data_IF_640447340291
#
_entry.id   IF_640447340291
#
_cell.length_a   1.000
_cell.length_b   1.000
_cell.length_c   1.000
_cell.angle_alpha   90.00
_cell.angle_beta   90.00
_cell.angle_gamma   90.00
#
_symmetry.space_group_name_H-M   'P 1'
#
loop_
_entity.id
_entity.type
_entity.pdbx_description
1 polymer ?
#
# COMPACT_ATOMS: atom_id res chain seq x y z
N UNK A 1 7.22 -16.64 -32.21
CA UNK A 1 6.32 -15.20 -32.63
C UNK A 1 5.40 -15.27 -31.62
N UNK A 2 4.71 -14.38 -30.17
CA UNK A 2 3.22 -14.94 -29.62
C UNK A 2 2.17 -14.42 -30.36
N UNK A 3 1.51 -15.16 -30.85
CA UNK A 3 0.09 -15.46 -31.96
C UNK A 3 -0.82 -14.44 -31.16
N UNK A 4 -1.28 -13.61 -31.96
CA UNK A 4 -2.55 -12.70 -31.97
C UNK A 4 -3.26 -12.77 -30.53
N UNK A 5 -3.60 -13.82 -30.37
CA UNK A 5 -4.32 -14.41 -29.05
C UNK A 5 -3.79 -14.49 -27.93
N UNK A 6 -2.16 -13.99 -27.67
CA UNK A 6 -1.48 -13.80 -26.56
C UNK A 6 -1.51 -12.96 -26.39
N UNK A 7 -1.22 -11.95 -27.17
CA UNK A 7 -1.48 -10.23 -27.09
C UNK A 7 -2.57 -9.96 -26.28
N UNK A 8 -3.78 -10.18 -26.67
CA UNK A 8 -4.80 -10.15 -26.72
C UNK A 8 -5.39 -10.50 -24.91
N UNK A 9 -4.61 -11.44 -24.47
CA UNK A 9 -5.03 -11.86 -22.78
C UNK A 9 -4.00 -11.27 -22.29
N UNK A 10 -2.65 -10.90 -22.56
CA UNK A 10 -2.30 -9.98 -21.33
C UNK A 10 -2.22 -8.40 -21.25
N UNK A 11 -3.02 -7.78 -22.55
CA UNK A 11 -3.79 -6.75 -22.93
C UNK A 11 -4.86 -6.73 -21.37
N UNK A 12 -5.65 -7.62 -21.28
CA UNK A 12 -7.05 -7.78 -20.84
C UNK A 12 -6.31 -8.13 -19.09
N UNK A 13 -5.02 -8.43 -18.83
CA UNK A 13 -4.49 -8.76 -17.44
C UNK A 13 -4.42 -7.88 -16.84
N UNK A 14 -3.41 -6.68 -17.85
CA UNK A 14 -2.96 -5.50 -16.85
C UNK A 14 -4.54 -3.80 -17.42
N UNK A 15 -5.43 -4.40 -17.95
CA UNK A 15 -6.48 -3.76 -18.48
C UNK A 15 -7.59 -4.14 -16.69
N UNK A 16 -7.60 -4.98 -16.52
CA UNK A 16 -8.33 -6.11 -15.54
C UNK A 16 -7.47 -5.34 -14.28
N UNK A 17 -6.27 -4.66 -13.93
CA UNK A 17 -6.00 -4.90 -12.23
C UNK A 17 -6.15 -2.96 -11.99
N UNK A 18 -6.10 -2.16 -13.38
CA UNK A 18 -6.53 -0.86 -13.76
C UNK A 18 -8.24 -0.92 -13.47
N UNK A 19 -9.36 -1.70 -14.51
CA UNK A 19 -10.30 -2.01 -13.79
C UNK A 19 -11.01 -2.24 -12.22
N UNK A 20 -9.83 -3.05 -11.84
CA UNK A 20 -10.04 -3.78 -10.42
C UNK A 20 -10.46 -2.40 -9.24
N UNK A 21 -9.81 -1.45 -9.33
CA UNK A 21 -9.23 -0.90 -8.41
C UNK A 21 -9.96 0.72 -8.26
N UNK A 22 -11.22 1.06 -9.78
CA UNK A 22 -12.04 1.66 -10.26
C UNK A 22 -13.56 1.14 -9.40
N UNK A 23 -13.11 -0.36 -9.95
CA UNK A 23 -14.33 -0.90 -8.92
C UNK A 23 -14.55 -0.97 -7.62
N UNK A 24 -13.38 -1.20 -6.95
CA UNK A 24 -13.50 -1.76 -5.84
C UNK A 24 -14.04 -0.33 -4.78
N UNK A 25 -13.17 1.01 -4.97
CA UNK A 25 -13.98 2.19 -4.91
C UNK A 25 -15.52 2.75 -4.54
N UNK A 26 -15.93 1.90 -5.65
CA UNK A 26 -17.31 1.83 -6.29
C UNK A 26 -18.15 0.88 -5.13
N UNK A 27 -18.09 -0.57 -5.23
CA UNK A 27 -18.71 -1.26 -4.46
C UNK A 27 -18.46 -1.26 -2.91
N UNK A 28 -17.31 -0.41 -2.77
CA UNK A 28 -16.71 -0.65 -1.12
C UNK A 28 -17.76 0.58 -0.39
N UNK A 29 -18.62 1.71 -1.56
CA UNK A 29 -18.88 2.79 -1.51
C UNK A 29 -20.39 2.71 -1.26
N UNK A 30 -21.38 1.62 -1.92
CA UNK A 30 -22.07 1.02 -1.92
C UNK A 30 -22.79 0.04 -0.64
N UNK A 31 -21.77 -0.72 -0.38
CA UNK A 31 -21.75 -1.59 0.80
C UNK A 31 -21.54 -0.95 2.24
N UNK A 32 -22.67 -0.53 3.34
CA UNK A 32 -22.43 0.03 4.50
C UNK A 32 -21.03 -0.79 4.88
N UNK A 33 -21.07 -0.30 6.32
CA UNK A 33 -19.50 -0.93 7.11
C UNK A 33 -20.35 -2.59 7.82
N UNK A 34 -21.34 -2.47 7.78
CA UNK A 34 -22.25 -3.74 8.27
C UNK A 34 -22.06 -4.59 7.09
N UNK A 35 -21.77 -4.65 5.98
CA UNK A 35 -21.76 -5.67 4.87
C UNK A 35 -20.58 -5.82 4.41
N UNK A 36 -19.90 -5.12 4.65
CA UNK A 36 -18.22 -5.17 4.84
C UNK A 36 -17.32 -5.85 5.56
N UNK A 37 -17.60 -6.01 6.70
CA UNK A 37 -17.50 -6.43 8.23
C UNK A 37 -18.64 -7.66 8.50
N UNK A 38 -19.98 -7.89 7.90
CA UNK A 38 -20.68 -9.20 8.18
C UNK A 38 -19.85 -10.38 8.01
N UNK A 39 -19.71 -10.65 9.92
CA UNK A 39 -18.70 -11.66 10.29
C UNK A 39 -18.28 -12.97 9.21
N UNK A 40 -19.81 -13.08 8.50
CA UNK A 40 -19.66 -14.18 7.45
C UNK A 40 -19.08 -13.96 6.09
N UNK A 41 -18.35 -13.17 5.70
CA UNK A 41 -18.11 -12.84 4.47
C UNK A 41 -17.18 -11.64 4.29
N UNK A 42 -16.02 -11.71 4.45
CA UNK A 42 -14.90 -11.11 3.46
C UNK A 42 -14.71 -11.21 2.09
N UNK A 43 -15.63 -10.21 1.41
CA UNK A 43 -15.52 -10.62 -0.31
C UNK A 43 -13.95 -10.00 -0.58
N UNK A 44 -13.51 -10.78 -0.90
CA UNK A 44 -11.79 -10.75 -1.35
C UNK A 44 -12.23 -9.55 -2.72
N UNK A 45 -11.58 -8.57 -2.61
CA UNK A 45 -11.74 -7.33 -3.66
C UNK A 45 -11.55 -7.97 -4.85
N UNK A 46 -12.09 -7.19 -6.43
CA UNK A 46 -11.58 -7.29 -7.46
C UNK A 46 -10.07 -7.31 -7.72
N UNK A 47 -9.46 -6.65 -6.75
CA UNK A 47 -8.10 -6.72 -7.21
C UNK A 47 -6.58 -7.78 -6.30
N UNK A 48 -7.69 -8.34 -5.36
CA UNK A 48 -7.64 -9.39 -4.48
C UNK A 48 -7.59 -11.19 -5.05
N UNK A 49 -9.09 -10.78 -5.82
CA UNK A 49 -9.25 -12.01 -6.81
C UNK A 49 -8.89 -12.59 -7.98
N UNK A 50 -7.89 -11.43 -8.28
CA UNK A 50 -7.32 -11.36 -9.87
C UNK A 50 -5.90 -11.99 -9.23
N UNK A 51 -5.14 -11.76 -8.49
CA UNK A 51 -3.87 -12.20 -7.01
C UNK A 51 -4.56 -13.86 -7.21
N UNK A 52 -5.35 -14.06 -6.09
CA UNK A 52 -5.74 -15.24 -5.65
C UNK A 52 -5.68 -16.64 -7.02
N UNK A 53 -6.13 -15.76 -8.03
CA UNK A 53 -6.43 -16.94 -9.21
C UNK A 53 -5.33 -16.84 -10.26
N UNK A 54 -3.77 -16.41 -9.64
CA UNK A 54 -2.95 -16.84 -10.31
C UNK A 54 -2.18 -18.43 -9.54
N UNK A 55 -1.97 -19.20 -10.50
CA UNK A 55 -1.32 -20.23 -10.34
C UNK A 55 -0.34 -20.58 -9.98
N UNK A 56 0.21 -20.22 -8.50
CA UNK A 56 1.71 -19.97 -7.76
C UNK A 56 2.72 -21.28 -8.52
N UNK A 57 1.66 -22.66 -8.21
CA UNK A 57 2.02 -23.58 -8.54
C UNK A 57 2.61 -24.39 -9.79
N UNK A 58 1.70 -23.81 -10.65
CA UNK A 58 0.91 -24.36 -12.04
C UNK A 58 2.66 -23.82 -13.22
N UNK A 59 2.44 -24.58 -14.22
CA UNK A 59 3.58 -24.29 -15.22
C UNK A 59 3.00 -23.08 -15.60
N UNK A 60 2.22 -22.61 -15.47
CA UNK A 60 1.98 -20.66 -16.26
C UNK A 60 2.98 -19.94 -15.86
N UNK A 61 3.11 -19.90 -14.32
CA UNK A 61 4.17 -18.77 -13.88
C UNK A 61 5.42 -19.41 -13.45
N UNK A 62 6.36 -18.31 -13.30
CA UNK A 62 8.14 -19.06 -12.86
C UNK A 62 8.04 -17.84 -11.89
N UNK A 63 9.20 -17.89 -10.89
CA UNK A 63 9.57 -17.22 -9.93
C UNK A 63 11.13 -16.13 -10.54
N UNK A 64 10.86 -15.37 -9.77
CA UNK A 64 12.41 -14.81 -10.54
C UNK A 64 12.26 -13.66 -8.86
N UNK A 65 13.87 -13.63 -8.69
CA UNK A 65 14.27 -12.99 -7.07
C UNK A 65 14.46 -11.33 -7.55
N UNK A 66 14.08 -10.50 -6.69
CA UNK A 66 13.93 -9.36 -7.07
C UNK A 66 15.46 -8.60 -6.53
N UNK A 67 16.82 -9.70 -7.11
CA UNK A 67 17.99 -8.93 -6.15
C UNK A 67 18.45 -7.70 -5.83
N UNK A 68 18.43 -6.96 -7.16
CA UNK A 68 18.72 -5.52 -7.21
C UNK A 68 17.70 -4.47 -6.88
N UNK A 69 16.57 -4.80 -6.30
CA UNK A 69 15.49 -3.91 -6.02
C UNK A 69 15.96 -3.26 -4.82
N UNK A 70 15.56 -2.07 -4.45
CA UNK A 70 15.71 -1.33 -3.64
C UNK A 70 15.53 -1.48 -1.92
N UNK A 71 15.67 -1.60 -0.99
CA UNK A 71 15.22 -2.31 0.43
C UNK A 71 15.72 -3.55 0.72
N UNK A 72 15.67 -3.88 1.98
CA UNK A 72 16.22 -5.14 2.35
C UNK A 72 14.71 -6.21 2.94
N UNK A 73 13.67 -6.00 2.02
CA UNK A 73 13.82 -7.14 1.85
C UNK A 73 13.39 -8.30 0.49
N UNK A 74 13.15 -9.43 0.88
CA UNK A 74 13.36 -10.66 0.39
C UNK A 74 11.94 -11.05 -0.83
N UNK A 75 12.06 -10.72 -2.17
CA UNK A 75 10.91 -10.42 -2.68
C UNK A 75 11.37 -11.25 -3.68
N UNK A 76 10.12 -11.82 -4.42
CA UNK A 76 9.96 -13.20 -5.21
C UNK A 76 8.98 -12.19 -6.44
N UNK A 77 9.65 -11.97 -7.47
CA UNK A 77 8.51 -11.65 -8.65
C UNK A 77 8.00 -12.95 -9.27
N UNK A 78 6.65 -12.84 -9.60
CA UNK A 78 5.60 -13.59 -10.13
C UNK A 78 5.55 -12.99 -11.62
N UNK A 79 6.30 -13.88 -12.54
CA UNK A 79 6.42 -13.74 -14.00
C UNK A 79 5.29 -14.52 -14.72
N UNK A 80 4.72 -14.43 -15.37
CA UNK A 80 3.94 -15.11 -16.54
C UNK A 80 4.71 -15.78 -17.61
N UNK A 81 4.71 -17.11 -17.97
CA UNK A 81 5.70 -17.56 -18.97
C UNK A 81 5.11 -17.11 -20.48
N UNK A 82 4.23 -17.55 -20.33
CA UNK A 82 3.73 -17.03 -21.57
C UNK A 82 4.08 -15.48 -22.37
N UNK A 83 3.91 -14.35 -21.41
CA UNK A 83 3.84 -13.27 -21.98
C UNK A 83 5.28 -12.82 -21.83
N UNK A 84 6.31 -13.37 -20.63
CA UNK A 84 7.12 -12.98 -20.28
C UNK A 84 7.37 -11.78 -19.26
N UNK A 85 6.14 -11.04 -19.06
CA UNK A 85 5.89 -10.06 -17.75
C UNK A 85 6.14 -10.48 -16.31
N UNK A 86 6.44 -9.90 -15.65
CA UNK A 86 6.21 -9.76 -14.24
C UNK A 86 4.50 -9.62 -13.69
N UNK A 87 4.33 -10.07 -13.13
CA UNK A 87 2.13 -9.70 -12.75
C UNK A 87 2.43 -9.73 -11.49
N UNK A 88 2.98 -10.15 -10.67
CA UNK A 88 2.67 -9.47 -9.17
C UNK A 88 4.20 -10.09 -8.09
N UNK A 89 4.13 -9.75 -7.04
CA UNK A 89 5.16 -9.93 -6.26
C UNK A 89 4.97 -10.47 -4.66
N UNK A 90 5.93 -11.59 -4.31
CA UNK A 90 5.33 -12.34 -3.30
C UNK A 90 6.26 -11.97 -2.55
N UNK A 91 5.55 -11.32 -0.94
CA UNK A 91 6.77 -11.40 0.19
C UNK A 91 6.75 -12.04 1.32
N UNK A 92 7.26 -12.71 2.14
CA UNK A 92 7.81 -13.92 2.95
C UNK A 92 7.65 -13.09 4.37
N UNK A 93 7.31 -13.59 5.68
CA UNK A 93 8.12 -12.64 6.58
C UNK A 93 9.76 -13.09 6.72
N UNK A 94 10.40 -11.77 7.24
CA UNK A 94 11.56 -11.39 7.56
C UNK A 94 11.80 -10.69 8.68
N UNK A 95 13.21 -10.23 8.87
CA UNK A 95 13.72 -9.03 10.02
C UNK A 95 12.87 -7.95 9.38
N UNK A 96 13.20 -7.39 8.04
CA UNK A 96 12.19 -6.50 7.70
C UNK A 96 10.45 -6.44 7.12
N UNK A 97 10.34 -7.38 7.03
CA UNK A 97 8.48 -7.89 6.60
C UNK A 97 7.99 -8.34 7.41
N UNK A 98 6.95 -8.01 7.55
CA UNK A 98 5.77 -8.81 8.24
C UNK A 98 4.50 -9.08 7.64
N UNK A 99 4.37 -9.91 7.04
CA UNK A 99 2.87 -10.24 6.05
C UNK A 99 2.00 -9.93 6.33
N UNK A 100 1.67 -10.26 7.46
CA UNK A 100 0.38 -9.79 8.48
C UNK A 100 -0.09 -8.31 8.34
N UNK A 101 0.83 -7.20 8.48
CA UNK A 101 1.02 -5.90 8.01
C UNK A 101 0.81 -5.47 7.03
N UNK A 102 1.23 -5.91 5.86
CA UNK A 102 0.84 -5.72 4.29
C UNK A 102 -0.34 -6.09 4.19
N UNK A 103 -0.90 -7.16 4.90
CA UNK A 103 -2.38 -7.66 4.05
C UNK A 103 -3.47 -6.86 5.45
N UNK A 104 -2.97 -6.58 6.54
CA UNK A 104 -3.90 -5.54 7.49
C UNK A 104 -4.17 -4.22 6.98
N UNK A 105 -2.90 -3.72 6.26
CA UNK A 105 -3.18 -2.46 5.74
C UNK A 105 -3.49 -2.29 4.74
N UNK A 106 -4.14 -2.67 3.66
CA UNK A 106 -4.49 -2.70 2.38
C UNK A 106 -6.44 -3.24 2.84
N UNK A 107 -6.59 -4.70 4.23
CA UNK A 107 -8.02 -4.61 4.32
C UNK A 107 -8.22 -3.39 5.32
N UNK A 108 -8.04 -3.16 5.69
CA UNK A 108 -7.86 -1.66 6.76
C UNK A 108 -8.19 -0.55 5.93
N UNK A 109 -7.49 0.00 4.93
CA UNK A 109 -7.64 0.97 3.88
C UNK A 109 -9.38 0.75 2.94
N UNK A 110 -9.22 -0.42 2.54
CA UNK A 110 -10.76 -0.86 2.26
C UNK A 110 -11.86 -1.08 3.05
N UNK A 111 -11.83 -1.10 4.45
CA UNK A 111 -12.73 -0.40 5.41
C UNK A 111 -13.18 0.56 5.71
N UNK A 112 -11.95 1.45 5.57
CA UNK A 112 -12.00 2.80 6.10
C UNK A 112 -11.93 3.50 4.47
N UNK A 113 -12.52 2.78 3.60
CA UNK A 113 -12.86 3.59 2.18
C UNK A 113 -12.01 4.47 1.44
N UNK A 114 -10.65 4.44 1.92
CA UNK A 114 -9.56 5.04 1.06
C UNK A 114 -8.68 3.89 0.16
N UNK A 115 -9.16 2.60 -0.19
CA UNK A 115 -7.86 1.77 -0.79
C UNK A 115 -7.21 2.07 -1.97
N UNK A 116 -7.21 3.42 -2.32
CA UNK A 116 -6.67 3.84 -3.29
C UNK A 116 -5.35 4.38 -3.05
N UNK A 117 -4.97 4.42 -1.89
CA UNK A 117 -3.63 5.01 -1.10
C UNK A 117 -3.05 3.66 -0.87
N UNK A 118 -3.28 2.13 -0.64
CA UNK A 118 -2.52 0.86 -0.55
C UNK A 118 -2.63 0.27 -1.62
N UNK A 119 -1.47 -0.63 -2.15
CA UNK A 119 -1.53 -1.40 -3.06
C UNK A 119 -2.67 -2.83 -2.44
N UNK A 120 -2.96 -3.21 -3.43
CA UNK A 120 -3.77 -4.33 -3.22
C UNK A 120 -3.03 -5.29 -3.18
N UNK A 121 -3.40 -6.42 -1.64
CA UNK A 121 -2.48 -7.55 -1.11
C UNK A 121 -3.78 -8.75 -0.90
N UNK A 122 -3.11 -9.61 -1.24
CA UNK A 122 -3.79 -10.88 -0.69
C UNK A 122 -3.01 -12.14 0.22
N UNK A 123 -3.30 -12.63 1.00
CA UNK A 123 -2.74 -13.63 1.75
C UNK A 123 -2.50 -14.90 1.10
N UNK A 124 -1.41 -15.58 0.12
CA UNK A 124 -0.89 -16.79 -0.34
C UNK A 124 -0.13 -17.84 0.86
N UNK A 125 0.01 -18.71 0.29
CA UNK A 125 0.72 -19.67 0.79
C UNK A 125 1.89 -20.60 -0.24
N UNK A 126 3.32 -19.86 -0.21
CA UNK A 126 3.89 -20.71 -1.30
C UNK A 126 3.95 -22.28 -0.32
N UNK A 127 3.12 -23.33 -1.55
CA UNK A 127 3.58 -24.24 -1.39
C UNK A 127 3.78 -25.24 -2.58
N UNK A 128 3.88 -26.77 -2.76
CA UNK A 128 3.67 -27.84 -4.08
C UNK A 128 5.32 -27.27 -4.71
N UNK A 129 4.83 -27.17 -5.98
CA UNK A 129 6.19 -26.40 -6.90
C UNK A 129 6.86 -25.51 -6.42
N UNK A 130 6.02 -24.10 -6.11
CA UNK A 130 6.33 -22.92 -6.04
C UNK A 130 7.32 -22.76 -5.03
N UNK A 131 7.34 -23.15 -4.05
CA UNK A 131 8.00 -23.81 -3.16
C UNK A 131 9.35 -24.18 -3.09
N UNK A 132 9.49 -25.23 -3.29
CA UNK A 132 11.41 -25.55 -3.81
C UNK A 132 11.90 -24.75 -4.80
N UNK A 133 11.34 -24.35 -5.30
CA UNK A 133 11.55 -22.82 -6.79
C UNK A 133 11.77 -21.40 -5.75
N UNK A 134 11.24 -21.33 -4.87
CA UNK A 134 11.65 -20.32 -4.12
C UNK A 134 12.87 -20.61 -3.36
N UNK A 135 12.45 -21.61 -2.97
CA UNK A 135 14.31 -22.08 -2.02
C UNK A 135 15.36 -21.86 -2.85
N UNK A 136 15.55 -22.78 -3.86
CA UNK A 136 16.39 -23.15 -4.87
C UNK A 136 16.94 -21.66 -5.38
N UNK A 137 16.26 -20.75 -5.19
CA UNK A 137 16.78 -19.47 -6.04
C UNK A 137 17.14 -18.37 -4.96
N UNK A 138 16.71 -18.65 -3.83
CA UNK A 138 17.51 -18.09 -2.54
C UNK A 138 18.84 -18.43 -2.04
N UNK A 139 18.94 -19.95 -2.11
CA UNK A 139 20.06 -20.33 -1.72
C UNK A 139 21.08 -20.18 -2.68
N UNK A 140 20.98 -19.95 -4.21
CA UNK A 140 21.87 -19.19 -5.00
C UNK A 140 22.16 -18.13 -5.16
N UNK A 141 21.47 -17.14 -4.18
CA UNK A 141 21.69 -15.75 -4.17
C UNK A 141 22.59 -15.38 -2.90
N UNK A 142 23.27 -14.04 -3.22
CA UNK A 142 23.62 -12.96 -2.76
C UNK A 142 23.53 -11.88 -2.98
N UNK A 143 23.79 -11.36 -1.75
CA UNK A 143 23.28 -10.03 -1.40
C UNK A 143 24.52 -9.29 -0.97
N UNK A 144 25.06 -7.98 -1.33
CA UNK A 144 25.46 -6.77 -1.05
C UNK A 144 25.37 -6.13 0.13
N UNK A 145 26.10 -6.61 1.28
CA UNK A 145 25.29 -5.70 2.46
C UNK A 145 25.13 -6.77 3.72
N UNK A 146 25.17 -6.72 5.11
CA UNK A 146 24.80 -7.46 6.24
C UNK A 146 23.40 -7.68 6.28
N UNK A 147 22.59 -6.51 6.18
CA UNK A 147 21.12 -6.97 6.55
C UNK A 147 19.98 -7.50 5.44
N UNK A 148 20.46 -7.19 4.56
CA UNK A 148 19.56 -7.90 3.01
C UNK A 148 19.85 -9.22 3.25
N UNK A 149 21.38 -9.63 3.55
CA UNK A 149 21.85 -10.72 3.20
C UNK A 149 21.61 -11.60 4.61
N UNK A 150 21.49 -11.15 5.75
CA UNK A 150 20.41 -11.85 7.27
C UNK A 150 19.10 -11.92 6.56
N UNK A 151 18.33 -11.06 6.52
CA UNK A 151 17.03 -11.43 5.81
C UNK A 151 17.03 -12.52 4.95
N UNK A 152 17.73 -12.84 3.52
CA UNK A 152 18.13 -13.82 3.01
C UNK A 152 17.89 -15.19 3.72
N UNK A 153 19.18 -15.47 4.87
CA UNK A 153 19.46 -16.30 5.49
C UNK A 153 18.16 -16.83 6.44
N UNK A 154 17.84 -15.88 7.13
CA UNK A 154 16.47 -16.25 8.35
C UNK A 154 15.16 -16.95 7.12
N UNK A 155 15.08 -16.24 6.10
CA UNK A 155 13.90 -16.82 5.16
C UNK A 155 14.28 -17.91 4.60
N UNK A 156 15.80 -18.38 3.61
CA UNK A 156 15.85 -19.48 3.60
C UNK A 156 15.87 -20.83 4.98
N UNK A 157 16.04 -20.45 5.92
CA UNK A 157 15.95 -21.18 7.16
C UNK A 157 14.61 -21.29 7.75
N UNK A 158 13.68 -20.44 7.37
CA UNK A 158 12.35 -20.70 7.53
C UNK A 158 11.71 -22.03 6.15
N UNK A 159 11.82 -21.73 4.88
CA UNK A 159 12.09 -22.23 4.38
C UNK A 159 12.21 -23.70 4.39
N UNK A 160 13.42 -23.97 4.99
CA UNK A 160 13.60 -25.31 5.21
C UNK A 160 13.42 -25.60 6.08
N UNK A 161 12.62 -25.08 7.30
CA UNK A 161 12.01 -25.80 8.43
C UNK A 161 10.66 -26.18 8.12
N UNK A 162 10.27 -24.59 7.37
CA UNK A 162 8.78 -25.62 6.50
C UNK A 162 8.47 -26.42 5.33
N UNK A 163 10.00 -26.86 5.01
CA UNK A 163 9.40 -28.03 3.81
C UNK A 163 10.30 -28.98 4.50
N UNK A 164 11.04 -29.46 5.87
CA UNK A 164 11.21 -30.76 7.03
C UNK A 164 9.67 -30.97 7.28
N UNK A 165 8.58 -29.73 7.58
CA UNK A 165 7.32 -29.83 8.25
C UNK A 165 6.50 -30.38 7.24
N UNK A 166 6.34 -30.44 5.98
CA UNK A 166 5.78 -30.63 5.15
C UNK A 166 4.41 -29.49 4.95
N UNK A 167 4.77 -28.24 5.30
CA UNK A 167 3.96 -27.43 5.56
C UNK A 167 3.82 -25.92 4.54
N UNK A 168 3.41 -25.36 4.17
CA UNK A 168 4.02 -24.46 3.48
C UNK A 168 3.91 -23.16 3.94
N UNK A 169 4.59 -22.09 3.35
CA UNK A 169 5.08 -20.80 3.81
C UNK A 169 4.20 -19.54 3.55
N UNK A 170 3.63 -19.31 4.63
CA UNK A 170 2.65 -18.05 4.40
C UNK A 170 3.82 -16.59 3.74
N UNK A 171 2.73 -16.36 2.79
CA UNK A 171 3.14 -14.81 2.40
C UNK A 171 1.92 -13.61 1.87
N UNK A 172 2.55 -12.69 1.06
CA UNK A 172 1.88 -11.97 0.84
C UNK A 172 1.71 -11.65 -0.82
N UNK A 173 0.74 -11.76 -1.60
CA UNK A 173 0.80 -11.08 -2.89
C UNK A 173 0.24 -9.90 -3.05
N UNK A 174 1.15 -8.80 -3.64
CA UNK A 174 0.92 -8.02 -4.45
C UNK A 174 1.12 -7.89 -6.07
N UNK A 175 0.40 -7.12 -6.93
CA UNK A 175 -0.03 -6.97 -8.07
C UNK A 175 1.23 -6.10 -8.80
N UNK A 176 1.64 -6.28 -9.67
CA UNK A 176 3.06 -5.82 -10.31
C UNK A 176 2.53 -4.56 -10.87
N UNK A 177 3.11 -3.33 -10.05
CA UNK A 177 2.71 -2.61 -10.19
C UNK A 177 3.32 -1.52 -11.65
N UNK A 178 2.91 -1.46 -12.85
CA UNK A 178 3.91 -0.95 -13.63
C UNK A 178 3.98 0.77 -14.10
N UNK A 179 3.45 1.42 -12.93
CA UNK A 179 3.63 2.58 -13.20
C UNK A 179 3.16 3.46 -11.96
N UNK A 180 4.49 3.41 -11.07
CA UNK A 180 4.74 3.79 -9.76
C UNK A 180 5.94 4.35 -9.46
N UNK A 181 6.10 5.54 -8.72
CA UNK A 181 7.54 6.23 -8.74
C UNK A 181 7.68 7.01 -6.77
N UNK A 182 8.63 6.84 -6.19
CA UNK A 182 9.18 7.47 -5.30
C UNK A 182 8.62 8.66 -4.66
N UNK A 183 8.18 9.83 -4.70
CA UNK A 183 7.89 11.05 -4.40
C UNK A 183 9.27 11.79 -4.30
N UNK A 184 9.97 12.80 -4.74
CA UNK A 184 11.25 13.03 -4.06
C UNK A 184 10.79 14.21 -3.36
N UNK A 185 9.47 14.84 -3.01
CA UNK A 185 9.22 16.09 -2.50
C UNK A 185 8.44 15.60 -1.07
N UNK A 186 8.02 14.63 -1.31
CA UNK A 186 7.22 13.83 -0.19
C UNK A 186 7.99 12.70 0.72
N UNK A 187 9.06 12.11 -0.21
CA UNK A 187 9.72 11.11 0.34
C UNK A 187 10.32 11.03 2.14
N UNK A 188 10.65 12.12 2.47
CA UNK A 188 10.65 12.63 3.86
C UNK A 188 10.30 13.50 4.30
N UNK A 189 10.25 13.81 5.41
CA UNK A 189 9.63 14.55 6.85
C UNK A 189 9.57 15.73 6.34
N UNK A 190 11.07 16.18 5.91
CA UNK A 190 11.88 17.32 5.75
C UNK A 190 11.14 17.87 4.57
N UNK A 191 11.29 16.93 3.58
CA UNK A 191 11.00 17.39 2.27
C UNK A 191 9.19 17.48 2.24
N UNK A 192 8.45 16.99 3.02
CA UNK A 192 7.15 17.03 2.93
C UNK A 192 6.68 18.14 4.07
N UNK A 193 7.55 18.55 4.99
CA UNK A 193 7.38 19.86 5.79
C UNK A 193 7.56 21.20 4.74
N UNK A 194 8.43 20.95 3.89
CA UNK A 194 8.83 22.43 3.08
C UNK A 194 7.53 22.24 1.45
N UNK A 195 6.68 21.95 1.70
CA UNK A 195 5.79 21.85 0.86
C UNK A 195 4.18 22.36 1.26
N UNK A 196 3.66 23.05 0.72
CA UNK A 196 1.74 23.42 1.03
C UNK A 196 1.06 22.17 1.21
N UNK A 197 1.28 21.35 0.75
CA UNK A 197 0.91 20.08 1.06
C UNK A 197 0.41 19.75 2.89
N UNK A 198 1.92 19.64 3.11
CA UNK A 198 1.99 20.12 4.76
C UNK A 198 0.79 20.96 5.35
N UNK A 199 0.91 22.44 4.95
CA UNK A 199 0.20 23.31 5.94
C UNK A 199 -1.53 23.16 5.48
N UNK A 200 -1.83 21.98 4.61
CA UNK A 200 -3.57 22.06 4.13
C UNK A 200 -3.61 21.05 5.62
N UNK A 201 -2.65 20.29 5.70
CA UNK A 201 -3.52 19.23 6.72
C UNK A 201 -3.40 19.73 8.52
N UNK A 202 -3.09 20.67 8.35
CA UNK A 202 -3.09 21.76 10.03
C UNK A 202 -4.37 22.55 9.92
N UNK A 203 -5.11 21.96 10.94
CA UNK A 203 -6.33 23.24 11.81
C UNK A 203 -5.61 24.47 11.65
N UNK A 204 -6.52 25.78 11.25
CA UNK A 204 -5.87 26.96 11.16
C UNK A 204 -5.39 26.88 9.63
N UNK A 205 -4.81 26.24 9.16
CA UNK A 205 -4.06 26.16 7.73
C UNK A 205 -4.71 26.64 6.78
N UNK A 206 -4.60 26.52 5.58
CA UNK A 206 -4.97 27.41 4.70
C UNK A 206 -5.95 26.13 3.49
N UNK A 207 -7.16 26.11 3.28
CA UNK A 207 -7.69 24.94 2.57
C UNK A 207 -6.46 24.34 1.51
N UNK A 208 -6.35 23.54 1.01
CA UNK A 208 -5.99 22.79 -0.10
C UNK A 208 -6.93 23.66 -1.70
N UNK A 209 -6.61 24.10 -2.54
CA UNK A 209 -6.32 25.46 -3.77
C UNK A 209 -7.48 23.97 -4.68
N UNK A 210 -7.95 24.51 -5.62
CA UNK A 210 -8.65 23.88 -7.22
C UNK A 210 -7.17 23.60 -7.53
N UNK A 211 -6.09 23.88 -7.68
CA UNK A 211 -5.26 23.15 -8.62
C UNK A 211 -4.80 22.06 -8.42
N UNK A 212 -3.98 22.41 -9.87
CA UNK A 212 -2.88 20.64 -9.94
C UNK A 212 -1.21 20.84 -9.50
N UNK A 213 -1.18 19.99 -8.14
CA UNK A 213 0.96 19.68 -7.95
C UNK A 213 0.98 18.48 -9.03
N UNK A 214 2.63 19.00 -9.30
CA UNK A 214 3.15 17.98 -10.30
C UNK A 214 4.17 17.57 -8.78
N UNK A 215 3.75 15.88 -9.04
CA UNK A 215 4.94 14.74 -8.10
C UNK A 215 6.10 14.23 -9.01
N UNK A 216 6.97 14.19 -8.76
CA UNK A 216 8.25 13.94 -9.70
C UNK A 216 9.39 13.35 -9.09
N UNK A 217 10.30 12.36 -9.78
CA UNK A 217 10.51 11.43 -9.42
C UNK A 217 12.04 10.79 -10.22
N UNK A 218 13.60 11.27 -10.10
CA UNK A 218 14.39 10.92 -11.07
C UNK A 218 14.36 9.17 -10.57
N UNK A 219 14.58 8.70 -11.27
CA UNK A 219 14.51 6.66 -11.26
C UNK A 219 15.51 6.30 -12.36
N UNK A 220 17.06 5.96 -11.13
CA UNK A 220 17.99 5.72 -11.81
C UNK A 220 18.09 3.79 -11.87
N UNK A 221 17.28 3.30 -11.31
CA UNK A 221 16.89 1.95 -10.50
C UNK A 221 15.55 1.22 -11.42
N UNK A 222 14.52 1.68 -11.21
CA UNK A 222 13.10 1.28 -11.79
C UNK A 222 13.43 1.50 -13.14
N UNK A 223 12.89 0.88 -14.21
CA UNK A 223 13.05 0.78 -15.48
C UNK A 223 11.34 1.20 -15.38
N UNK A 224 11.39 2.09 -16.57
CA UNK A 224 12.23 3.29 -17.35
C UNK A 224 13.25 4.01 -16.76
N UNK A 225 14.08 4.13 -16.59
CA UNK A 225 15.05 5.14 -16.18
C UNK A 225 14.15 6.59 -16.93
N UNK A 226 14.56 7.04 -16.85
CA UNK A 226 14.90 8.65 -16.20
C UNK A 226 14.00 9.79 -15.29
N UNK A 227 12.86 10.95 -15.92
CA UNK A 227 11.94 11.63 -14.98
C UNK A 227 10.98 10.99 -14.93
N UNK A 228 9.97 10.83 -13.76
CA UNK A 228 8.62 10.77 -13.58
C UNK A 228 8.17 11.94 -12.85
N UNK A 229 6.85 12.06 -14.21
CA UNK A 229 6.40 13.25 -13.68
C UNK A 229 4.82 12.80 -14.05
N UNK A 230 4.17 13.23 -12.64
CA UNK A 230 2.66 12.70 -13.07
C UNK A 230 2.13 13.98 -11.67
N UNK A 231 0.53 14.89 -12.14
CA UNK A 231 -0.16 15.13 -11.70
C UNK A 231 -1.32 15.02 -10.58
N UNK A 232 -1.31 15.62 -9.27
CA UNK A 232 -2.33 15.60 -8.51
C UNK A 232 -3.03 16.72 -8.18
N UNK A 233 -4.49 16.86 -8.05
CA UNK A 233 -5.68 17.45 -7.63
C UNK A 233 -5.13 18.05 -6.40
N UNK A 234 -4.67 19.59 -5.70
CA UNK A 234 -3.91 19.57 -4.12
C UNK A 234 -5.35 19.31 -3.49
N UNK A 235 -6.18 19.18 -3.42
CA UNK A 235 -7.43 18.59 -2.76
C UNK A 235 -7.53 17.23 -2.60
N UNK A 236 -7.03 16.82 -3.88
CA UNK A 236 -6.89 14.99 -3.83
C UNK A 236 -5.80 14.31 -2.86
N UNK A 237 -4.90 15.21 -3.28
CA UNK A 237 -3.21 15.35 -2.55
C UNK A 237 -3.30 15.59 -0.82
N UNK A 238 -4.23 16.05 -0.01
CA UNK A 238 -3.97 16.61 1.09
C UNK A 238 -5.03 15.54 1.73
N UNK A 239 -6.30 14.79 1.01
CA UNK A 239 -7.25 13.71 1.34
C UNK A 239 -6.14 12.46 1.28
N UNK A 240 -5.36 12.24 0.26
CA UNK A 240 -4.72 10.74 0.16
C UNK A 240 -3.59 10.82 1.42
N UNK A 241 -2.63 12.23 1.71
CA UNK A 241 -1.66 12.36 2.78
C UNK A 241 -2.20 12.31 4.05
N UNK A 242 -3.61 12.85 4.27
CA UNK A 242 -3.85 12.27 5.64
C UNK A 242 -4.35 11.16 6.01
N UNK A 243 -5.39 10.08 4.64
CA UNK A 243 -5.04 8.65 4.84
C UNK A 243 -4.31 8.39 4.91
N UNK A 244 -3.13 8.21 4.41
CA UNK A 244 -1.60 7.61 5.00
C UNK A 244 -1.15 7.64 5.89
N UNK A 245 -0.99 8.99 6.46
CA UNK A 245 -0.55 9.34 7.72
C UNK A 245 -1.39 8.47 8.79
N UNK A 246 -3.12 8.62 8.69
CA UNK A 246 -3.99 7.97 9.75
C UNK A 246 -3.63 6.72 9.77
N UNK A 247 -3.54 6.01 8.01
CA UNK A 247 -3.46 4.25 8.26
C UNK A 247 -1.84 3.82 8.71
N UNK A 248 -0.89 4.68 8.87
CA UNK A 248 0.40 4.79 9.51
C UNK A 248 0.49 4.48 10.33
N UNK A 249 -0.48 5.65 11.22
CA UNK A 249 -0.57 5.38 12.84
C UNK A 249 -1.56 4.11 13.20
N UNK A 250 -2.16 3.59 12.50
CA UNK A 250 -3.16 2.36 12.65
C UNK A 250 -2.27 1.51 12.70
N UNK A 251 -1.85 1.14 11.64
CA UNK A 251 -0.98 -0.08 11.67
C UNK A 251 0.57 0.21 12.28
N UNK A 252 0.88 0.72 12.88
CA UNK A 252 2.18 1.37 13.62
C UNK A 252 3.23 1.49 12.34
N UNK A 253 3.12 1.92 11.28
CA UNK A 253 4.24 2.09 10.19
C UNK A 253 5.04 2.65 10.70
N UNK A 254 6.37 2.19 10.47
CA UNK A 254 7.67 2.32 11.24
C UNK A 254 8.92 3.10 9.97
N UNK A 255 8.50 2.69 8.50
CA UNK A 255 9.69 3.10 7.71
C UNK A 255 8.74 4.04 6.83
N UNK A 256 7.54 4.47 7.07
CA UNK A 256 7.39 5.61 5.94
C UNK A 256 8.03 6.44 4.82
N UNK A 257 8.93 6.96 6.06
CA UNK A 257 9.43 8.08 5.51
C UNK A 257 11.20 7.40 5.19
N UNK A 258 11.94 6.94 6.14
CA UNK A 258 12.72 6.38 6.37
C UNK A 258 13.49 5.20 5.37
N UNK A 259 12.07 4.58 5.22
CA UNK A 259 12.44 3.63 3.86
C UNK A 259 12.10 4.31 2.69
N UNK A 260 11.79 5.24 2.52
CA UNK A 260 11.16 6.05 0.87
C UNK A 260 9.58 5.77 0.58
N UNK A 261 8.88 4.83 1.26
CA UNK A 261 8.02 4.23 0.58
C UNK A 261 6.38 5.31 0.40
N UNK A 262 7.07 6.36 0.08
CA UNK A 262 5.58 7.18 -0.22
C UNK A 262 5.87 7.85 -1.75
N UNK A 263 5.08 7.01 -2.51
CA UNK A 263 5.27 6.47 -3.77
C UNK A 263 3.93 7.94 -4.43
N UNK A 264 3.66 8.14 -5.92
CA UNK A 264 2.59 8.45 -6.79
C UNK A 264 2.74 7.30 -7.89
N UNK A 265 1.39 6.80 -8.29
CA UNK A 265 1.07 6.22 -9.01
C UNK A 265 0.34 6.44 -9.96
N UNK A 266 -0.25 6.32 -11.28
CA UNK A 266 -1.25 5.92 -11.74
C UNK A 266 -1.73 4.84 -12.12
N UNK A 267 -3.27 5.20 -11.88
CA UNK A 267 -4.30 4.16 -11.89
C UNK A 267 -4.46 3.71 -13.34
N UNK A 268 -4.13 4.15 -13.82
CA UNK A 268 -4.53 3.97 -15.91
C UNK A 268 -3.20 3.27 -16.65
N UNK A 269 -2.26 2.80 -15.06
CA UNK A 269 -0.85 2.05 -15.68
C UNK A 269 -0.34 2.39 -16.90
N UNK A 270 -0.55 3.75 -17.51
CA UNK A 270 0.05 3.98 -18.41
C UNK A 270 0.87 4.67 -18.11
N UNK A 271 2.47 4.78 -18.79
CA UNK A 271 3.18 5.61 -18.81
C UNK A 271 3.47 6.18 -20.13
N UNK A 272 3.78 7.54 -20.64
CA UNK A 272 4.12 8.05 -22.18
C UNK A 272 5.52 8.81 -21.73
N UNK A 273 6.62 8.78 -22.73
CA UNK A 273 7.38 9.15 -22.62
C UNK A 273 7.63 11.00 -23.87
N UNK A 274 7.43 11.90 -23.15
CA UNK A 274 7.54 12.88 -23.53
C UNK A 274 8.35 13.78 -24.42
N UNK A 275 9.71 13.26 -24.05
CA UNK A 275 11.04 13.71 -24.92
C UNK A 275 11.61 12.56 -25.22
N UNK A 276 11.99 12.84 -26.86
CA UNK A 276 13.02 12.05 -27.32
C UNK A 276 14.35 12.58 -27.41
N UNK A 277 14.37 13.79 -26.83
CA UNK A 277 15.66 14.27 -27.12
C UNK A 277 16.52 15.10 -24.77
N UNK A 278 15.26 14.76 -24.47
CA UNK A 278 15.92 15.18 -22.65
C UNK A 278 16.65 13.63 -22.51
N UNK A 279 17.42 14.45 -21.88
CA UNK A 279 18.88 13.42 -20.83
C UNK A 279 18.44 13.68 -19.71
N UNK A 280 18.12 13.10 -18.38
CA UNK A 280 17.06 11.57 -18.84
C UNK A 280 16.45 11.99 -19.45
N UNK A 281 15.49 10.77 -20.04
CA UNK A 281 13.99 10.80 -20.48
C UNK A 281 13.03 11.25 -19.61
N UNK A 282 12.01 12.00 -20.15
CA UNK A 282 11.10 12.19 -19.37
C UNK A 282 9.66 11.35 -19.77
N UNK A 283 9.35 10.95 -18.63
CA UNK A 283 7.94 10.29 -19.18
C UNK A 283 6.87 10.47 -17.57
N UNK A 284 5.72 10.97 -18.68
CA UNK A 284 4.45 11.43 -18.08
C UNK A 284 3.46 10.48 -17.79
N UNK A 285 3.25 10.24 -16.59
CA UNK A 285 2.37 9.37 -15.61
C UNK A 285 1.02 10.16 -15.87
N UNK A 286 0.71 11.26 -16.58
CA UNK A 286 -0.85 11.94 -16.21
C UNK A 286 -0.83 12.15 -14.56
N UNK A 287 -2.50 11.46 -14.79
CA UNK A 287 -2.95 11.93 -13.43
C UNK A 287 -2.68 10.61 -12.52
N UNK A 288 -2.34 11.22 -10.87
CA UNK A 288 -1.73 10.30 -9.92
C UNK A 288 -2.71 10.77 -9.07
N UNK A 289 -2.34 9.21 -7.97
CA UNK A 289 -2.63 8.88 -6.74
C UNK A 289 -1.24 9.07 -5.93
N UNK A 290 -1.49 9.46 -4.67
CA UNK A 290 -0.22 8.67 -3.47
C UNK A 290 -0.74 7.32 -3.34
N UNK A 291 0.63 6.75 -3.05
CA UNK A 291 0.74 5.12 -2.45
C UNK A 291 1.29 5.03 -1.58
N UNK A 292 1.07 4.49 -0.07
CA UNK A 292 1.80 3.66 0.44
C UNK A 292 2.11 2.96 0.45
N UNK A 293 2.86 2.12 0.12
CA UNK A 293 4.15 1.10 -0.50
C UNK A 293 4.65 0.67 0.85
N UNK A 294 5.02 -0.95 0.84
CA UNK A 294 6.06 -1.67 1.46
C UNK A 294 5.45 -1.26 3.57
N UNK A 295 4.10 -2.17 3.52
CA UNK A 295 3.31 -1.86 4.78
C UNK A 295 4.22 -3.09 5.98
N UNK A 296 5.01 -3.81 5.29
CA UNK A 296 5.95 -4.48 6.03
C UNK A 296 6.42 -4.38 7.32
N UNK A 297 7.09 -3.40 7.44
CA UNK A 297 7.44 -2.45 8.46
C UNK A 297 6.79 -2.34 9.78
N UNK A 298 5.65 -2.79 10.05
CA UNK A 298 4.52 -2.28 10.95
C UNK A 298 4.22 -3.65 11.72
N UNK A 299 3.22 -3.08 12.89
CA UNK A 299 2.44 -4.31 14.14
C UNK A 299 4.09 -4.70 14.77
N UNK A 300 5.26 -4.44 14.25
CA UNK A 300 6.18 -4.41 15.58
C UNK A 300 6.17 -4.09 17.05
N UNK A 301 6.84 -5.00 17.98
CA UNK A 301 6.52 -4.50 19.34
C UNK A 301 7.70 -2.81 19.36
N UNK A 302 6.92 -2.26 20.24
CA UNK A 302 7.60 -0.66 20.08
C UNK A 302 6.91 0.03 18.99
N UNK A 303 6.96 -0.22 18.01
CA UNK A 303 6.44 0.57 16.81
C UNK A 303 5.42 1.93 16.78
N UNK A 304 5.62 3.14 16.70
CA UNK A 304 5.23 3.97 17.16
C UNK A 304 5.78 5.15 15.95
N UNK A 305 6.29 4.94 15.11
CA UNK A 305 6.38 6.30 14.15
C UNK A 305 5.27 6.87 13.66
N UNK A 306 4.41 5.58 13.48
CA UNK A 306 3.32 6.43 12.27
C UNK A 306 2.22 6.82 13.02
N UNK A 307 2.05 6.75 14.40
CA UNK A 307 1.20 7.73 15.40
C UNK A 307 1.85 9.19 16.34
N UNK A 308 3.50 8.58 16.20
CA UNK A 308 4.51 9.78 16.12
C UNK A 308 4.32 11.08 15.42
N UNK A 309 4.36 10.65 13.78
CA UNK A 309 4.33 11.53 12.93
C UNK A 309 2.83 11.93 12.64
N UNK A 310 1.66 11.73 12.31
CA UNK A 310 0.77 11.95 12.58
C UNK A 310 0.47 13.24 13.30
N UNK A 311 1.12 13.05 14.64
CA UNK A 311 0.83 14.03 15.90
C UNK A 311 2.33 15.10 15.65
N UNK A 312 2.84 14.94 14.71
CA UNK A 312 3.92 15.92 14.48
C UNK A 312 5.13 15.78 15.99
N UNK A 313 5.04 14.75 16.47
CA UNK A 313 6.16 14.38 17.34
C UNK A 313 7.79 14.55 16.96
N UNK A 314 7.95 13.61 16.02
CA UNK A 314 8.95 13.29 15.30
C UNK A 314 9.78 14.95 14.32
N UNK A 315 8.73 15.20 13.93
CA UNK A 315 8.48 16.58 13.05
C UNK A 315 6.84 17.30 12.92
N UNK A 316 7.19 18.42 13.12
CA UNK A 316 5.96 19.23 13.24
C UNK A 316 5.36 19.27 11.82
N UNK A 317 6.54 19.17 10.88
CA UNK A 317 5.86 19.33 9.75
C UNK A 317 5.19 18.52 8.92
N UNK A 318 4.97 17.29 9.87
CA UNK A 318 4.27 15.86 9.09
C UNK A 318 3.01 15.74 9.46
N UNK A 319 2.53 16.97 10.62
CA UNK A 319 1.22 16.73 11.57
C UNK A 319 0.23 16.78 10.87
N UNK A 320 -0.34 15.96 10.82
CA UNK A 320 -1.99 15.94 10.39
C UNK A 320 -3.24 16.28 11.64
N UNK A 321 -4.06 17.57 11.39
CA UNK A 321 -4.71 17.61 12.32
C UNK A 321 -6.25 17.68 11.23
N UNK A 322 -6.36 17.57 10.22
CA UNK A 322 -7.29 17.84 9.15
C UNK A 322 -7.35 16.19 8.40
N UNK A 323 -8.85 15.71 8.39
CA UNK A 323 -9.08 14.04 7.78
C UNK A 323 -10.46 14.15 7.26
N UNK A 324 -10.87 13.27 6.22
CA UNK A 324 -11.73 13.10 5.62
C UNK A 324 -12.95 12.51 6.94
N UNK A 325 -14.31 13.57 6.96
CA UNK A 325 -15.42 13.08 7.98
C UNK A 325 -15.35 11.61 7.57
N UNK A 326 -15.74 11.14 6.53
CA UNK A 326 -16.26 9.82 6.10
C UNK A 326 -15.64 8.74 7.08
N UNK A 327 -14.07 8.92 6.85
CA UNK A 327 -12.78 7.75 7.00
C UNK A 327 -12.73 7.91 8.42
N UNK A 328 -12.70 8.84 9.03
CA UNK A 328 -13.34 8.94 10.67
C UNK A 328 -14.33 7.90 11.16
N UNK A 329 -15.77 8.50 10.97
CA UNK A 329 -17.03 7.58 10.89
C UNK A 329 -16.53 6.47 10.77
N UNK A 330 -16.43 5.92 9.61
CA UNK A 330 -15.66 4.50 9.48
C UNK A 330 -14.69 3.65 10.47
N UNK A 331 -13.58 4.99 10.64
CA UNK A 331 -12.74 4.23 12.21
C UNK A 331 -13.86 3.86 13.43
N UNK A 332 -14.52 5.24 13.76
CA UNK A 332 -15.25 5.04 14.51
C UNK A 332 -16.27 3.88 15.02
N UNK A 333 -16.92 3.55 13.96
CA UNK A 333 -17.52 2.29 13.22
C UNK A 333 -16.35 1.02 13.72
N UNK A 334 -15.74 0.56 13.16
CA UNK A 334 -14.85 -0.33 13.38
C UNK A 334 -14.55 -0.51 14.73
N UNK A 335 -14.32 0.78 15.89
CA UNK A 335 -14.08 0.33 16.79
C UNK A 335 -15.49 -0.04 18.24
N UNK A 336 -16.58 0.32 17.42
CA UNK A 336 -17.57 -0.57 18.03
C UNK A 336 -17.61 -1.65 17.70
N UNK A 337 -17.73 -2.41 16.38
CA UNK A 337 -17.31 -3.64 16.14
C UNK A 337 -16.43 -4.39 16.85
N UNK A 338 -15.43 -4.13 17.12
CA UNK A 338 -13.95 -4.30 17.41
C UNK A 338 -14.16 -4.44 18.84
N UNK A 339 -15.19 -3.65 19.49
CA UNK A 339 -15.50 -3.70 21.06
C UNK A 339 -16.38 -4.62 21.68
N UNK A 340 -17.05 -5.40 20.76
CA UNK A 340 -17.63 -6.17 20.89
C UNK A 340 -17.87 -7.56 20.67
N UNK A 341 -18.65 -8.84 20.88
CA UNK A 341 -18.34 -9.95 21.55
C UNK A 341 -17.96 -10.53 20.16
N UNK A 342 -17.74 -9.82 18.53
CA UNK A 342 -17.62 -10.96 17.64
C UNK A 342 -15.76 -9.93 17.41
N UNK A 343 -15.00 -9.12 18.34
CA UNK A 343 -13.53 -8.46 18.01
C UNK A 343 -12.95 -9.15 17.74
N UNK A 344 -12.78 -10.78 18.09
CA UNK A 344 -11.46 -11.53 17.80
C UNK A 344 -11.82 -11.68 16.19
N UNK A 345 -13.29 -12.20 15.86
CA UNK A 345 -13.34 -12.57 14.46
C UNK A 345 -13.57 -11.08 13.00
N UNK A 346 -13.47 -10.21 13.92
CA UNK A 346 -13.17 -8.94 13.20
C UNK A 346 -11.96 -8.50 12.36
N UNK A 347 -10.80 -8.69 13.61
CA UNK A 347 -9.33 -8.71 13.25
C UNK A 347 -8.89 -9.61 12.97
N UNK A 348 -9.37 -10.57 12.37
CA UNK A 348 -9.24 -12.10 11.99
C UNK A 348 -9.50 -11.59 10.78
N UNK A 349 -10.61 -10.89 9.88
CA UNK A 349 -10.88 -10.45 8.85
C UNK A 349 -9.91 -9.66 8.01
N UNK A 350 -9.36 -9.00 9.38
CA UNK A 350 -8.18 -7.76 8.56
C UNK A 350 -6.84 -8.64 8.70
N UNK A 351 -7.06 -9.67 8.40
CA UNK A 351 -5.29 -10.70 8.44
C UNK A 351 -5.56 -10.66 10.12
N UNK A 352 -5.32 -10.49 11.21
CA UNK A 352 -4.49 -10.39 12.00
C UNK A 352 -5.27 -11.16 13.21
N UNK A 353 -4.36 -11.91 14.73
CA UNK A 353 -4.71 -12.66 15.63
C UNK A 353 -4.14 -12.74 16.47
N UNK A 354 -4.15 -12.82 17.82
CA UNK A 354 -3.90 -12.88 18.87
C UNK A 354 -3.17 -11.58 19.32
N UNK A 355 -2.15 -11.35 19.73
CA UNK A 355 -1.09 -10.49 20.09
C UNK A 355 -1.34 -9.11 19.40
N UNK A 356 -1.42 -9.72 18.00
CA UNK A 356 -1.27 -8.75 16.97
C UNK A 356 -2.62 -7.89 16.91
N UNK A 357 -3.80 -8.08 16.92
CA UNK A 357 -5.29 -8.01 17.33
C UNK A 357 -5.30 -7.11 17.99
N UNK A 358 -4.43 -7.17 19.48
CA UNK A 358 -4.12 -6.51 20.84
C UNK A 358 -4.00 -5.67 20.76
N UNK A 359 -2.31 -5.41 19.77
CA UNK A 359 -1.82 -4.37 19.68
C UNK A 359 -2.10 -3.13 18.50
N UNK A 360 -3.42 -3.96 17.39
CA UNK A 360 -4.40 -2.65 16.60
C UNK A 360 -5.46 -2.47 17.57
N UNK A 361 -5.98 -3.17 18.09
CA UNK A 361 -7.02 -2.47 19.11
C UNK A 361 -6.50 -1.28 19.80
N UNK A 362 -5.28 -1.55 20.60
CA UNK A 362 -4.70 -0.47 21.60
C UNK A 362 -4.37 0.46 20.34
N UNK A 363 -4.03 0.94 19.33
CA UNK A 363 -3.44 1.90 18.35
C UNK A 363 -5.09 2.68 17.98
N UNK A 364 -5.86 1.37 17.88
CA UNK A 364 -6.95 2.24 17.49
C UNK A 364 -7.76 2.88 18.67
N UNK A 365 -7.92 2.84 19.50
CA UNK A 365 -7.66 3.55 20.61
C UNK A 365 -7.14 4.82 20.84
N UNK A 366 -5.80 4.85 20.50
CA UNK A 366 -4.96 5.67 20.69
C UNK A 366 -5.10 6.76 19.81
N UNK A 367 -5.61 6.26 18.40
CA UNK A 367 -5.96 7.37 17.26
C UNK A 367 -7.13 7.83 17.43
N UNK A 368 -8.14 7.34 17.92
CA UNK A 368 -9.54 7.95 18.11
C UNK A 368 -9.14 8.56 19.29
N UNK A 369 -8.84 8.87 20.52
CA UNK A 369 -8.23 9.51 21.25
C UNK A 369 -7.68 11.15 20.61
N UNK A 370 -6.73 11.12 20.02
CA UNK A 370 -6.03 11.82 19.73
C UNK A 370 -7.24 12.44 18.68
N UNK A 371 -7.55 11.97 17.47
CA UNK A 371 -8.89 12.39 16.75
C UNK A 371 -10.26 13.13 17.61
N UNK A 372 -10.74 12.40 18.50
CA UNK A 372 -11.73 13.59 19.95
C UNK A 372 -10.76 14.45 20.17
N UNK A 373 -9.59 14.71 20.84
CA UNK A 373 -8.64 15.70 21.27
C UNK A 373 -8.64 16.82 20.01
N UNK A 374 -8.55 16.50 18.80
CA UNK A 374 -8.29 17.60 17.62
C UNK A 374 -9.76 18.25 17.29
N UNK A 375 -10.87 17.40 17.21
CA UNK A 375 -11.99 18.03 17.34
C UNK A 375 -12.34 18.47 18.38
N UNK A 376 -12.38 18.34 19.77
CA UNK A 376 -12.27 19.28 21.03
C UNK A 376 -11.83 20.26 20.86
N UNK A 377 -10.57 20.54 20.09
CA UNK A 377 -9.69 21.84 20.07
C UNK A 377 -10.21 22.89 19.23
N UNK A 378 -10.25 21.99 17.68
CA UNK A 378 -10.53 22.61 16.78
C UNK A 378 -12.01 22.92 15.93
N UNK A 379 -12.64 21.83 16.85
CA UNK A 379 -13.87 21.89 15.86
C UNK A 379 -14.56 21.51 14.53
N UNK A 380 -14.99 21.99 13.39
CA UNK A 380 -15.42 21.75 12.23
C UNK A 380 -13.89 22.07 11.32
N UNK A 381 -12.56 22.71 11.79
CA UNK A 381 -11.60 22.76 11.55
C UNK A 381 -10.66 21.74 10.36
N UNK A 382 -10.96 20.65 11.48
CA UNK A 382 -10.56 18.92 11.81
C UNK A 382 -10.57 18.31 10.41
N UNK A 383 -12.26 19.05 9.37
CA UNK A 383 -12.57 18.59 8.58
C UNK A 383 -11.69 19.10 7.33
N UNK A 384 -11.55 18.06 6.48
CA UNK A 384 -10.86 17.71 4.69
C UNK A 384 -12.34 18.60 3.95
N UNK A 385 -12.23 19.23 2.99
CA UNK A 385 -13.33 19.39 2.14
C UNK A 385 -13.20 18.47 1.20
N UNK A 386 -14.55 17.92 1.26
CA UNK A 386 -14.83 17.12 0.39
C UNK A 386 -14.75 16.88 -0.82
N UNK A 387 -13.43 15.66 -1.52
CA UNK A 387 -13.10 15.94 -2.52
C UNK A 387 -13.68 15.60 -3.91
N UNK A 388 -14.90 14.56 -3.55
CA UNK A 388 -16.00 14.39 -4.56
C UNK A 388 -17.02 15.08 -4.49
N UNK A 389 -17.26 15.73 -3.76
CA UNK A 389 -18.29 17.04 -4.02
C UNK A 389 -18.00 18.02 -4.74
N UNK A 390 -17.97 18.04 -6.02
CA UNK A 390 -18.00 19.05 -7.22
C UNK A 390 -19.80 19.49 -6.84
N UNK A 391 -19.78 20.94 -6.63
CA UNK A 391 -20.68 22.05 -6.41
C UNK A 391 -21.70 21.76 -7.97
N UNK A 392 -22.76 20.98 -7.78
CA UNK A 392 -23.50 20.73 -8.98
C UNK A 392 -24.40 21.80 -8.93
N UNK A 393 -24.23 22.83 -8.38
CA UNK A 393 -25.02 23.63 -8.50
C UNK A 393 -23.96 25.18 -8.74
N UNK A 394 -22.90 25.12 -9.71
CA UNK A 394 -22.68 25.94 -10.53
C UNK A 394 -22.53 25.33 -12.43
N UNK A 395 -23.46 26.37 -12.91
CA UNK A 395 -23.72 25.81 -13.97
C UNK A 395 -22.35 26.17 -14.90
#
# INVERSE_FOLDING_TARGET
>A
MPTRRGRLRAIRASAACACALLAVATVAAAQGLDGLLSADYWVPQPGERAQLALDLDGHATEFRLLKHHEGTSILFAVRDRASGRDVAVVKTNSLSTNVSAEIYAWRLAVVLGCPGVVAPVSPVTLSGRSWPDARELLAGAWYGGTRKEDARREVLAELDRALAAGRGLPGAIKPWLGCFAQSRRLGTRELLAATDAAAWLRAGGPPPGDGTVALSQVSELQEPRGVHLGRIAARRLAADLADVLLLDALVGQDDRFAGGNLHFWCEGGERRRQDVGSAPPLWDLGEVRLLALDNGAALRPGANTGLQDLRGEIHPGVRAERFDRRVVGRLRELRRQTAGADSARVWEVLGLAGKRAEVASHRLDEVLAHLDGLTAAYGAEVWLPDPEFRDRRRP
#
